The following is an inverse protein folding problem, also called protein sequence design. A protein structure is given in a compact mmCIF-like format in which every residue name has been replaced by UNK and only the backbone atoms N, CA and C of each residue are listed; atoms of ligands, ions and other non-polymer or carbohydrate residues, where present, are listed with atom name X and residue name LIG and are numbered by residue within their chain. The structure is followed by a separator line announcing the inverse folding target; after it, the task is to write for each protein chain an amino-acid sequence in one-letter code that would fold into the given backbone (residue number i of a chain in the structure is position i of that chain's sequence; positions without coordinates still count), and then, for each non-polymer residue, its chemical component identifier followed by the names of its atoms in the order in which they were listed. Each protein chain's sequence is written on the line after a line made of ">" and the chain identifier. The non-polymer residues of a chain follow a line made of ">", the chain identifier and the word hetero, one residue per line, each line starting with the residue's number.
data_IF_228598736031
#
_entry.id   IF_228598736031
#
_cell.length_a   1.000
_cell.length_b   1.000
_cell.length_c   1.000
_cell.angle_alpha   90.00
_cell.angle_beta   90.00
_cell.angle_gamma   90.00
#
_symmetry.space_group_name_H-M   'P 1'
#
loop_
_entity.id
_entity.type
_entity.pdbx_description
1 polymer ?
#
# COMPACT_ATOMS: atom_id res chain seq x y z
N UNK A 1 -4.01 -4.41 20.85
CA UNK A 1 -3.89 -4.64 19.84
C UNK A 1 -2.47 -5.43 19.10
N UNK A 2 -2.96 -6.12 17.61
CA UNK A 2 -0.79 -6.37 17.27
C UNK A 2 -0.39 -4.94 16.93
N UNK A 3 -1.18 -3.55 16.13
CA UNK A 3 -0.31 -2.72 16.36
C UNK A 3 0.38 -2.09 17.31
N UNK A 4 -0.45 -1.83 18.64
CA UNK A 4 0.05 -1.06 19.86
C UNK A 4 1.10 -2.13 20.09
N UNK A 5 1.50 -3.25 20.20
CA UNK A 5 1.92 -3.97 20.63
C UNK A 5 3.57 -3.90 20.02
N UNK A 6 3.53 -3.46 18.47
CA UNK A 6 4.25 -3.36 17.40
C UNK A 6 4.64 -1.78 18.22
N UNK A 7 4.17 -0.90 17.92
CA UNK A 7 4.61 0.55 18.44
C UNK A 7 5.23 0.38 19.94
N UNK A 8 4.97 -0.35 20.55
CA UNK A 8 6.12 -0.07 21.85
C UNK A 8 7.02 -0.53 21.95
N UNK A 9 7.65 -1.46 20.81
CA UNK A 9 8.78 -2.20 20.83
C UNK A 9 9.78 -1.82 19.83
N UNK A 10 9.58 -0.49 19.30
CA UNK A 10 10.55 0.15 18.49
C UNK A 10 10.84 1.26 18.99
N UNK A 11 12.58 1.08 19.25
CA UNK A 11 13.24 2.83 19.91
C UNK A 11 13.21 3.41 19.06
N UNK A 12 13.42 3.69 17.37
CA UNK A 12 13.68 4.92 16.52
C UNK A 12 12.08 4.64 15.56
N UNK A 13 11.18 4.33 16.27
CA UNK A 13 9.77 5.17 15.74
C UNK A 13 9.32 3.55 14.45
N UNK A 14 7.90 3.83 14.20
CA UNK A 14 7.54 3.04 13.32
C UNK A 14 6.98 3.14 12.38
N UNK A 15 6.71 2.22 11.12
CA UNK A 15 5.63 2.70 9.84
C UNK A 15 4.50 2.05 9.93
N UNK A 16 3.41 2.43 9.56
CA UNK A 16 2.23 1.47 9.80
C UNK A 16 1.93 1.54 8.29
N UNK A 17 1.60 0.23 7.39
CA UNK A 17 1.41 -0.10 5.67
C UNK A 17 0.14 -1.15 6.05
N UNK A 18 -1.17 -0.39 5.47
CA UNK A 18 -1.94 -1.15 5.59
C UNK A 18 -3.08 -0.91 6.94
N UNK A 19 -2.59 -0.08 7.45
CA UNK A 19 -3.28 0.71 8.88
C UNK A 19 -3.16 1.90 9.16
N UNK A 20 -3.88 2.80 9.57
CA UNK A 20 -5.62 2.67 9.76
C UNK A 20 -5.97 2.50 8.46
N UNK A 21 -7.20 1.74 8.01
CA UNK A 21 -8.05 1.64 7.01
C UNK A 21 -9.39 2.40 6.90
N UNK A 22 -9.49 3.03 8.39
CA UNK A 22 -11.04 3.61 8.22
C UNK A 22 -10.71 4.57 9.55
N UNK A 23 -11.96 5.24 9.53
CA UNK A 23 -11.90 6.52 10.39
C UNK A 23 -11.87 6.04 11.90
N UNK A 24 -12.53 4.94 12.26
CA UNK A 24 -12.31 4.31 13.34
C UNK A 24 -11.61 3.88 13.83
N UNK A 25 -10.62 3.31 12.80
CA UNK A 25 -9.11 2.86 13.83
C UNK A 25 -8.08 3.79 13.46
N UNK A 26 -8.24 5.09 13.07
CA UNK A 26 -7.88 6.52 13.18
C UNK A 26 -7.89 7.22 14.39
N UNK A 27 -9.45 7.12 14.50
CA UNK A 27 -9.57 7.91 16.13
C UNK A 27 -9.02 7.26 16.91
N UNK A 28 -8.98 5.66 16.88
CA UNK A 28 -8.65 4.93 18.08
C UNK A 28 -7.12 5.04 18.49
N UNK A 29 -5.97 4.94 17.27
CA UNK A 29 -4.64 5.70 17.24
C UNK A 29 -4.51 7.08 17.95
N UNK A 30 -5.66 8.25 17.53
CA UNK A 30 -5.32 9.39 18.02
C UNK A 30 -5.78 9.29 19.95
N UNK A 31 -6.58 8.42 19.83
CA UNK A 31 -7.70 8.20 21.65
C UNK A 31 -6.75 7.41 22.53
N UNK A 32 -5.44 6.76 21.78
CA UNK A 32 -4.66 6.02 22.39
C UNK A 32 -3.20 6.94 22.73
N UNK A 33 -3.08 8.14 22.00
CA UNK A 33 -1.77 9.12 22.34
C UNK A 33 -1.32 8.80 21.00
N UNK A 34 -1.33 8.04 20.18
CA UNK A 34 -0.30 7.77 19.47
C UNK A 34 0.04 8.60 18.28
N UNK A 35 0.92 9.28 18.28
CA UNK A 35 1.01 10.17 16.97
C UNK A 35 1.71 9.91 16.07
N UNK A 36 1.11 10.23 14.79
CA UNK A 36 1.21 10.38 13.54
C UNK A 36 2.57 11.53 12.80
N UNK A 37 3.21 11.33 12.27
CA UNK A 37 4.45 12.73 12.13
C UNK A 37 3.90 12.89 10.59
N UNK A 38 4.06 11.65 9.87
CA UNK A 38 3.82 12.09 8.52
C UNK A 38 2.81 11.06 7.64
N UNK A 39 2.12 11.43 6.92
CA UNK A 39 0.98 10.73 5.94
C UNK A 39 1.56 10.55 4.52
N UNK A 40 1.69 9.59 3.99
CA UNK A 40 2.29 9.18 2.94
C UNK A 40 1.37 8.70 1.73
N UNK A 41 0.54 9.35 0.83
CA UNK A 41 -0.13 8.98 0.33
C UNK A 41 0.73 8.71 -1.51
N UNK A 42 0.36 7.39 -2.05
CA UNK A 42 0.83 7.03 -2.98
C UNK A 42 -0.71 7.00 -3.93
N UNK A 43 -0.56 7.78 -4.85
CA UNK A 43 -1.46 7.85 -5.63
C UNK A 43 -1.91 7.12 -7.01
N UNK A 44 -2.40 6.41 -7.37
CA UNK A 44 -2.60 5.35 -8.27
C UNK A 44 -4.32 5.30 -8.88
N UNK A 45 -4.82 5.68 -10.06
CA UNK A 45 -5.75 5.54 -10.75
C UNK A 45 -6.64 3.83 -10.43
N UNK A 46 -7.61 3.79 -10.05
CA UNK A 46 -8.41 2.45 -10.00
C UNK A 46 -7.84 1.50 -11.10
N UNK A 47 -8.09 1.71 -12.78
CA UNK A 47 -7.68 1.22 -13.72
C UNK A 47 -5.97 0.71 -13.49
N UNK A 48 -5.23 1.18 -12.94
CA UNK A 48 -3.53 1.52 -13.28
C UNK A 48 -3.44 0.18 -11.92
N UNK A 49 -4.48 0.41 -11.12
CA UNK A 49 -4.63 -0.71 -9.93
C UNK A 49 -4.86 -2.28 -10.42
N UNK A 50 -6.28 -2.45 -11.00
CA UNK A 50 -7.00 -3.25 -11.74
C UNK A 50 -5.57 -3.88 -12.41
N UNK A 51 -4.92 -3.59 -13.43
CA UNK A 51 -4.11 -4.03 -14.17
C UNK A 51 -2.87 -4.79 -14.15
N UNK A 52 -2.36 -3.88 -12.58
CA UNK A 52 -1.11 -4.34 -12.02
C UNK A 52 -1.51 -5.57 -10.51
N UNK A 53 -2.73 -5.58 -10.43
CA UNK A 53 -3.01 -6.77 -9.69
C UNK A 53 -3.87 -8.10 -10.26
N UNK A 54 -4.10 -8.08 -11.40
CA UNK A 54 -4.93 -9.09 -12.63
C UNK A 54 -3.48 -9.38 -13.01
N UNK A 55 -2.78 -8.68 -13.92
CA UNK A 55 -1.41 -8.99 -14.45
C UNK A 55 -0.30 -10.01 -13.57
N UNK A 56 -0.79 -9.83 -12.17
CA UNK A 56 0.55 -10.27 -11.07
C UNK A 56 0.67 -11.85 -11.09
N UNK A 57 1.80 -12.00 -11.16
CA UNK A 57 2.18 -14.01 -11.14
C UNK A 57 3.33 -13.93 -9.67
N UNK A 58 2.78 -15.15 -9.30
CA UNK A 58 3.57 -15.35 -7.98
C UNK A 58 4.08 -16.68 -7.85
N UNK A 59 5.44 -17.03 -7.63
CA UNK A 59 6.01 -18.25 -7.26
C UNK A 59 6.17 -18.43 -6.29
N UNK A 60 5.24 -19.17 -5.57
CA UNK A 60 4.33 -19.27 -4.41
C UNK A 60 5.62 -19.78 -3.26
N UNK A 61 7.11 -20.74 -3.24
CA UNK A 61 7.96 -21.13 -2.94
C UNK A 61 8.73 -20.15 -2.59
N UNK A 62 8.85 -19.11 -3.43
CA UNK A 62 10.11 -18.36 -3.37
C UNK A 62 10.05 -16.57 -3.05
N UNK A 63 8.29 -16.73 -3.13
CA UNK A 63 7.66 -15.68 -3.33
C UNK A 63 7.90 -14.28 -4.32
N UNK A 64 8.96 -14.93 -5.62
CA UNK A 64 9.19 -14.11 -6.25
C UNK A 64 7.91 -13.47 -7.25
N UNK A 65 7.29 -12.39 -7.40
CA UNK A 65 6.79 -11.69 -8.27
C UNK A 65 7.33 -11.52 -9.31
N UNK A 66 6.09 -11.52 -11.00
CA UNK A 66 6.09 -10.98 -12.24
C UNK A 66 4.72 -10.79 -12.52
N UNK A 67 4.67 -10.10 -13.69
CA UNK A 67 4.01 -9.05 -14.41
C UNK A 67 3.34 -9.86 -15.65
N UNK A 68 2.57 -10.30 -16.14
CA UNK A 68 2.64 -10.53 -17.23
C UNK A 68 3.14 -9.69 -18.67
N UNK A 69 2.63 -8.25 -18.04
CA UNK A 69 3.25 -6.70 -19.27
C UNK A 69 4.33 -6.54 -18.86
N UNK A 70 4.32 -5.68 -17.65
CA UNK A 70 5.51 -4.90 -17.21
C UNK A 70 6.93 -5.71 -16.58
N UNK A 71 6.74 -7.26 -16.14
CA UNK A 71 7.81 -7.88 -15.45
C UNK A 71 7.82 -9.26 -16.31
N UNK A 72 7.47 -9.86 -17.20
CA UNK A 72 6.83 -11.01 -17.95
C UNK A 72 8.48 -12.06 -17.29
N UNK A 73 8.09 -13.56 -16.87
CA UNK A 73 9.14 -14.38 -16.90
C UNK A 73 9.63 -14.36 -18.38
N UNK A 74 10.81 -15.07 -18.14
CA UNK A 74 11.35 -15.58 -19.86
C UNK A 74 10.75 -16.66 -20.92
N UNK A 75 10.06 -17.63 -19.69
CA UNK A 75 8.67 -18.38 -20.21
C UNK A 75 7.37 -18.39 -19.44
N UNK A 76 6.59 -18.07 -20.55
CA UNK A 76 5.33 -17.37 -19.68
C UNK A 76 4.94 -18.57 -18.70
N UNK A 77 3.93 -18.21 -17.56
CA UNK A 77 3.89 -18.91 -16.57
C UNK A 77 4.54 -19.37 -15.91
N UNK A 78 6.12 -19.86 -15.98
CA UNK A 78 7.56 -20.16 -15.31
C UNK A 78 8.36 -19.70 -14.62
N UNK A 79 8.43 -19.80 -13.23
CA UNK A 79 9.56 -19.10 -12.90
C UNK A 79 11.04 -19.61 -12.86
N UNK A 80 11.52 -17.91 -13.27
CA UNK A 80 13.48 -18.01 -14.12
C UNK A 80 14.25 -18.71 -13.60
N UNK A 81 13.91 -18.85 -12.11
CA UNK A 81 15.22 -19.69 -11.50
C UNK A 81 14.85 -21.09 -11.54
N UNK A 82 13.48 -21.61 -10.96
CA UNK A 82 12.98 -23.05 -10.72
C UNK A 82 12.37 -23.47 -11.44
N UNK A 83 12.05 -23.10 -13.01
CA UNK A 83 11.56 -23.65 -14.09
C UNK A 83 9.91 -24.32 -13.31
N UNK A 84 9.44 -23.71 -12.01
CA UNK A 84 7.93 -24.24 -11.56
C UNK A 84 7.07 -23.09 -12.21
N UNK A 85 5.99 -23.36 -11.93
CA UNK A 85 5.08 -22.60 -12.02
C UNK A 85 4.64 -21.59 -11.59
N UNK A 86 4.16 -20.36 -12.14
CA UNK A 86 3.64 -19.29 -11.59
C UNK A 86 1.46 -19.48 -11.10
N UNK A 87 1.87 -18.80 -10.12
CA UNK A 87 0.20 -18.60 -10.18
C UNK A 87 -0.30 -17.20 -9.90
N UNK A 88 -1.62 -17.09 -10.48
CA UNK A 88 -2.47 -15.75 -9.72
C UNK A 88 -2.91 -16.23 -8.20
N UNK A 89 -2.60 -15.22 -7.54
CA UNK A 89 -3.59 -15.56 -6.01
C UNK A 89 -4.81 -15.14 -6.59
N UNK A 90 -5.58 -15.97 -5.63
CA UNK A 90 -6.70 -15.70 -5.74
C UNK A 90 -7.77 -14.15 -5.76
N UNK A 91 -6.94 -13.38 -4.55
CA UNK A 91 -7.45 -12.35 -4.60
C UNK A 91 -7.05 -11.03 -5.73
N UNK A 92 -6.38 -11.37 -6.18
CA UNK A 92 -5.52 -10.88 -7.98
C UNK A 92 -6.55 -10.94 -8.75
N UNK A 93 -7.64 -11.35 -9.12
CA UNK A 93 -8.35 -11.51 -9.94
C UNK A 93 -8.95 -10.03 -9.92
N UNK A 94 -9.66 -9.71 -11.47
CA UNK A 94 -10.04 -8.42 -11.76
C UNK A 94 -11.57 -8.29 -10.47
N UNK A 95 -12.20 -8.99 -10.35
CA UNK A 95 -13.79 -9.09 -9.35
C UNK A 95 -13.20 -9.12 -8.34
N UNK A 96 -12.12 -9.41 -7.56
CA UNK A 96 -12.37 -9.37 -6.42
C UNK A 96 -11.06 -7.85 -5.96
N UNK A 97 -10.35 -7.50 -7.57
CA UNK A 97 -9.72 -6.32 -6.80
C UNK A 97 -10.52 -4.87 -7.01
N UNK A 98 -11.55 -5.19 -8.05
CA UNK A 98 -12.78 -4.26 -7.75
C UNK A 98 -13.46 -4.24 -6.92
N UNK A 99 -13.88 -5.39 -6.15
CA UNK A 99 -14.51 -5.06 -4.52
C UNK A 99 -13.85 -4.45 -3.70
N UNK A 100 -11.99 -4.24 -3.47
CA UNK A 100 -11.20 -4.32 -2.58
C UNK A 100 -11.40 -2.61 -2.75
N UNK A 101 -11.52 -2.38 -3.81
CA UNK A 101 -11.35 -0.99 -4.28
C UNK A 101 -12.44 0.10 -4.28
N UNK A 102 -13.70 -1.34 -3.90
CA UNK A 102 -14.92 -0.31 -3.58
C UNK A 102 -15.34 -0.12 -2.26
N UNK A 103 -14.46 -1.13 -1.77
CA UNK A 103 -14.18 -0.93 0.10
C UNK A 103 -13.49 0.01 0.51
N UNK A 104 -12.23 0.34 -0.32
CA UNK A 104 -10.99 1.32 -0.13
C UNK A 104 -12.00 2.89 -0.22
N UNK A 105 -12.98 2.96 -1.59
CA UNK A 105 -13.48 4.32 -1.68
C UNK A 105 -14.40 4.44 -0.64
N UNK A 106 -15.60 3.41 0.01
CA UNK A 106 -16.14 4.33 0.94
C UNK A 106 -15.39 3.87 2.47
N UNK A 107 -14.54 3.58 3.09
CA UNK A 107 -14.19 3.15 3.58
C UNK A 107 -12.36 4.00 4.40
N UNK A 108 -11.72 3.59 3.21
CA UNK A 108 -10.38 4.30 3.57
C UNK A 108 -10.42 5.69 2.98
N UNK A 109 -11.04 5.91 1.96
CA UNK A 109 -10.66 7.46 1.02
C UNK A 109 -11.15 8.45 2.39
N UNK A 110 -12.00 8.88 3.02
CA UNK A 110 -12.33 9.28 4.13
C UNK A 110 -10.96 9.56 4.92
N UNK A 111 -9.99 8.75 5.00
CA UNK A 111 -8.86 8.93 5.92
C UNK A 111 -8.19 9.87 5.26
N UNK A 112 -7.76 10.73 3.57
CA UNK A 112 -7.29 11.59 2.93
C UNK A 112 -7.81 12.99 3.83
N UNK A 113 -8.99 13.05 3.24
CA UNK A 113 -9.47 14.01 4.05
C UNK A 113 -8.80 13.93 5.52
N UNK A 114 -9.55 12.81 6.13
CA UNK A 114 -8.76 13.14 7.91
C UNK A 114 -7.46 13.80 8.35
N UNK A 115 -6.91 13.21 7.62
CA UNK A 115 -5.52 13.26 7.73
C UNK A 115 -4.86 15.07 6.79
N UNK A 116 -5.34 15.14 6.10
CA UNK A 116 -5.12 16.49 5.55
C UNK A 116 -5.84 17.63 6.45
N UNK A 117 -6.89 17.32 7.36
CA UNK A 117 -7.28 18.08 7.96
C UNK A 117 -6.06 18.39 9.04
N UNK A 118 -5.91 17.23 9.38
CA UNK A 118 -5.08 17.26 11.04
C UNK A 118 -3.32 17.55 10.08
N UNK A 119 -3.21 18.17 9.14
CA UNK A 119 -2.01 18.55 8.53
C UNK A 119 -2.06 20.37 8.36
N UNK A 120 -3.12 20.65 9.02
CA UNK A 120 -3.38 22.04 8.76
C UNK A 120 -3.10 22.65 10.11
N UNK A 121 -3.29 22.12 11.20
CA UNK A 121 -3.44 22.39 12.57
C UNK A 121 -2.06 22.09 13.00
N UNK A 122 -1.82 22.87 14.24
CA UNK A 122 -0.47 23.25 14.59
C UNK A 122 -0.37 21.54 15.21
N UNK A 123 0.65 20.89 15.46
CA UNK A 123 1.49 19.96 16.27
C UNK A 123 0.75 18.66 15.42
N UNK A 124 0.28 18.76 14.24
CA UNK A 124 -0.25 17.81 13.06
C UNK A 124 0.64 17.42 12.78
N UNK A 125 0.00 15.82 11.88
CA UNK A 125 1.01 15.42 10.70
C UNK A 125 1.58 16.14 9.72
N UNK A 126 2.40 16.26 8.90
CA UNK A 126 2.93 15.59 7.37
C UNK A 126 2.28 15.19 6.25
N UNK A 127 1.43 15.97 5.30
CA UNK A 127 0.83 15.28 4.52
C UNK A 127 1.70 14.98 3.17
N UNK A 128 1.87 14.05 2.21
CA UNK A 128 2.72 13.85 1.56
C UNK A 128 1.88 12.96 0.06
N UNK A 129 1.85 14.00 -0.88
CA UNK A 129 1.02 13.16 -1.79
C UNK A 129 2.17 12.74 -3.24
N UNK A 130 2.46 11.47 -3.66
CA UNK A 130 3.25 11.35 -4.57
C UNK A 130 2.50 10.43 -5.49
N UNK A 131 3.27 10.31 -7.15
CA UNK A 131 2.58 9.38 -8.22
C UNK A 131 3.30 8.21 -7.65
N UNK A 132 2.10 7.20 -7.64
CA UNK A 132 2.37 5.91 -7.49
C UNK A 132 2.29 5.16 -9.50
N UNK A 133 2.30 6.27 -10.32
CA UNK A 133 2.24 5.08 -11.32
C UNK A 133 4.02 5.45 -12.06
N UNK A 134 4.55 4.44 -12.77
CA UNK A 134 5.66 4.51 -12.78
C UNK A 134 6.86 3.55 -12.61
N UNK A 135 8.06 3.66 -12.43
CA UNK A 135 9.35 2.40 -11.51
C UNK A 135 9.07 3.11 -10.04
N UNK A 136 9.93 1.81 -9.69
CA UNK A 136 9.33 1.90 -8.17
C UNK A 136 10.75 3.09 -7.75
N UNK A 137 11.65 3.13 -8.28
CA UNK A 137 13.17 3.91 -7.97
C UNK A 137 12.64 4.94 -8.13
N UNK A 138 11.57 6.22 -9.26
CA UNK A 138 11.16 7.00 -9.31
C UNK A 138 10.56 7.74 -8.02
N UNK A 139 9.50 6.67 -7.93
CA UNK A 139 8.63 6.86 -6.47
C UNK A 139 8.86 7.39 -5.27
N UNK A 140 10.54 6.13 -4.98
CA UNK A 140 11.06 6.48 -3.66
C UNK A 140 12.01 7.42 -3.71
N UNK A 141 12.42 8.06 -5.27
CA UNK A 141 12.86 9.48 -4.95
C UNK A 141 11.90 10.46 -4.74
N UNK A 142 10.77 10.28 -4.94
CA UNK A 142 9.78 11.32 -4.85
C UNK A 142 9.43 12.25 -3.51
N UNK A 143 9.53 10.49 -2.58
CA UNK A 143 9.33 10.03 -1.26
C UNK A 143 10.50 10.61 -0.54
N UNK A 144 11.94 10.33 -0.71
CA UNK A 144 12.88 11.15 0.33
C UNK A 144 12.73 12.58 -0.19
N UNK A 145 12.61 13.15 -1.53
CA UNK A 145 12.68 14.38 -1.36
C UNK A 145 11.50 14.95 -0.68
N UNK A 146 10.29 14.68 -0.53
CA UNK A 146 9.48 15.08 0.35
C UNK A 146 9.37 15.14 1.81
N UNK A 147 10.18 14.25 2.22
CA UNK A 147 10.49 13.64 3.90
C UNK A 147 11.21 14.97 3.94
#
# INVERSE_FOLDING_TARGET
>A
SAASDVYKRQANGFLFDGFPRTLDQANALKDKGIKIDCVIEIMVGDDEIIQRMSGRRVHTASGRTYHIKYNPPKQENIDDETGEPLIQRPDDNEETVRKRLAIYHDQTSPLIDFYKKSSLVQNGNKYIEVNGVGDISTIQEQIKKAL
#
